data_IF_842398785755
#
_entry.id   IF_842398785755
#
_cell.length_a   1.000
_cell.length_b   1.000
_cell.length_c   1.000
_cell.angle_alpha   90.00
_cell.angle_beta   90.00
_cell.angle_gamma   90.00
#
_symmetry.space_group_name_H-M   'P 1'
#
loop_
_entity.id
_entity.type
_entity.pdbx_description
1 polymer ?
#
# COMPACT_ATOMS: atom_id res chain seq x y z
N UNK A 1 -67.66 -4.23 43.96
CA UNK A 1 -67.58 -2.44 43.42
C UNK A 1 -66.37 -2.72 43.22
N UNK A 2 -65.74 -2.26 41.73
CA UNK A 2 -66.75 -1.59 40.79
C UNK A 2 -66.29 -1.57 39.06
N UNK A 3 -66.62 -1.76 38.44
CA UNK A 3 -66.63 -1.05 37.13
C UNK A 3 -67.53 -1.36 35.93
N UNK A 4 -68.90 -0.67 36.18
CA UNK A 4 -69.69 -0.94 35.10
C UNK A 4 -69.29 -0.47 33.49
N UNK A 5 -69.47 -1.64 32.63
CA UNK A 5 -69.48 -1.35 31.40
C UNK A 5 -70.24 -0.07 31.16
N UNK A 6 -69.48 0.78 30.44
CA UNK A 6 -69.96 1.79 29.76
C UNK A 6 -70.07 1.18 28.44
N UNK A 7 -71.53 1.64 28.07
CA UNK A 7 -72.06 1.69 26.78
C UNK A 7 -72.19 3.03 26.12
N UNK A 8 -71.41 3.43 25.54
CA UNK A 8 -70.70 4.71 24.57
C UNK A 8 -72.28 4.60 22.93
N UNK A 9 -72.70 5.25 22.54
CA UNK A 9 -73.39 6.05 21.58
C UNK A 9 -72.50 6.95 20.92
N UNK A 10 -72.98 6.45 19.86
CA UNK A 10 -72.63 7.17 18.40
C UNK A 10 -72.02 8.59 18.19
N UNK A 11 -70.58 8.40 18.24
CA UNK A 11 -69.63 9.02 16.77
C UNK A 11 -68.11 9.26 17.36
N UNK A 12 -67.39 8.48 17.08
CA UNK A 12 -66.18 8.34 17.35
C UNK A 12 -66.28 7.22 18.72
N UNK A 13 -67.58 6.37 19.42
CA UNK A 13 -67.18 5.36 20.27
C UNK A 13 -65.77 4.91 20.59
N UNK A 14 -65.05 4.98 21.42
CA UNK A 14 -63.82 4.60 22.16
C UNK A 14 -64.19 3.58 23.36
N UNK A 15 -64.03 2.27 23.19
CA UNK A 15 -64.19 0.92 24.05
C UNK A 15 -62.92 0.21 24.57
N UNK A 16 -63.27 1.14 25.86
CA UNK A 16 -62.28 0.29 27.15
C UNK A 16 -62.06 -1.35 27.35
N UNK A 17 -61.26 -2.61 27.16
CA UNK A 17 -61.74 -3.22 27.93
C UNK A 17 -60.20 -3.49 28.47
N UNK A 18 -60.31 -4.14 29.49
CA UNK A 18 -59.57 -4.22 30.72
C UNK A 18 -59.73 -5.71 31.25
N UNK A 19 -58.89 -6.67 31.13
CA UNK A 19 -59.01 -8.28 31.59
C UNK A 19 -57.70 -8.65 32.14
N UNK A 20 -58.04 -9.79 33.19
CA UNK A 20 -57.03 -10.37 33.74
C UNK A 20 -57.47 -11.65 33.93
N UNK A 21 -56.54 -12.89 33.60
CA UNK A 21 -56.76 -14.06 33.35
C UNK A 21 -55.84 -15.00 33.92
N UNK A 22 -56.03 -15.86 35.01
CA UNK A 22 -55.16 -16.80 34.97
C UNK A 22 -55.74 -18.51 34.52
N UNK A 23 -55.14 -19.07 34.17
CA UNK A 23 -55.14 -20.29 33.83
C UNK A 23 -54.26 -21.28 34.07
N UNK A 24 -54.53 -22.60 34.50
CA UNK A 24 -53.61 -24.08 34.19
C UNK A 24 -53.53 -24.53 32.73
N UNK A 25 -52.76 -24.78 32.22
CA UNK A 25 -52.21 -25.45 30.89
C UNK A 25 -52.70 -26.80 31.19
N UNK A 26 -52.50 -27.59 29.77
CA UNK A 26 -52.86 -29.35 29.68
C UNK A 26 -51.67 -30.09 30.27
N UNK A 27 -50.81 -29.19 30.26
CA UNK A 27 -49.17 -29.80 31.56
C UNK A 27 -48.92 -29.22 33.04
N UNK A 28 -50.33 -28.72 33.53
CA UNK A 28 -50.54 -28.61 34.48
C UNK A 28 -49.59 -27.01 35.27
N UNK A 29 -49.13 -26.33 34.13
CA UNK A 29 -48.44 -25.40 34.35
C UNK A 29 -49.59 -23.89 34.53
N UNK A 30 -48.98 -23.06 35.17
CA UNK A 30 -49.44 -21.67 36.05
C UNK A 30 -49.58 -20.68 35.09
N UNK A 31 -50.31 -20.06 34.32
CA UNK A 31 -50.29 -18.51 33.57
C UNK A 31 -51.27 -17.96 33.68
N UNK A 32 -50.63 -16.79 33.63
CA UNK A 32 -51.19 -15.10 34.08
C UNK A 32 -51.25 -14.12 33.20
N UNK A 33 -52.23 -13.85 32.31
CA UNK A 33 -52.13 -12.57 31.67
C UNK A 33 -53.14 -11.18 32.31
N UNK A 34 -52.54 -10.14 32.08
CA UNK A 34 -53.35 -9.18 32.28
C UNK A 34 -52.97 -7.89 30.84
N UNK A 35 -54.26 -7.69 30.11
CA UNK A 35 -54.16 -6.84 29.35
C UNK A 35 -55.32 -5.32 29.06
N UNK A 36 -54.73 -4.41 28.71
CA UNK A 36 -55.57 -3.02 28.55
C UNK A 36 -55.91 -3.17 26.73
N UNK A 37 -56.90 -2.83 26.12
CA UNK A 37 -57.32 -2.48 24.96
C UNK A 37 -58.46 -1.52 24.78
N UNK A 38 -58.07 -0.26 24.03
CA UNK A 38 -58.84 0.90 24.15
C UNK A 38 -59.10 0.55 21.86
N UNK A 39 -60.29 0.58 21.53
CA UNK A 39 -60.71 0.14 20.43
C UNK A 39 -61.52 1.48 20.09
N UNK A 40 -60.90 2.31 18.96
CA UNK A 40 -61.41 3.40 18.61
C UNK A 40 -62.24 2.63 17.23
N UNK A 41 -63.62 3.21 17.24
CA UNK A 41 -64.10 3.09 15.38
C UNK A 41 -64.25 4.56 14.91
N UNK A 42 -63.39 5.14 14.16
CA UNK A 42 -63.44 5.78 13.14
C UNK A 42 -64.01 5.93 11.79
N UNK A 43 -64.95 6.37 10.62
CA UNK A 43 -64.99 5.76 9.57
C UNK A 43 -65.16 4.39 9.21
N UNK A 44 -65.87 3.60 10.15
CA UNK A 44 -65.58 1.80 9.55
C UNK A 44 -64.32 1.66 10.18
N UNK A 45 -63.13 2.50 10.28
CA UNK A 45 -61.68 1.57 10.36
C UNK A 45 -62.00 1.68 12.34
N UNK A 46 -61.21 0.07 12.43
CA UNK A 46 -61.05 0.13 13.95
C UNK A 46 -59.63 0.01 14.02
N UNK A 47 -59.53 1.34 15.16
CA UNK A 47 -58.24 1.49 15.85
C UNK A 47 -57.85 1.06 17.34
N UNK A 48 -56.69 -0.36 16.98
CA UNK A 48 -56.61 -0.67 18.26
C UNK A 48 -55.78 -0.44 18.80
N UNK A 49 -55.41 -0.16 20.24
CA UNK A 49 -53.95 0.54 21.08
C UNK A 49 -54.05 -0.90 22.08
N UNK A 50 -53.40 -1.80 22.57
CA UNK A 50 -53.31 -2.43 23.74
C UNK A 50 -52.22 -3.18 24.19
N UNK A 51 -51.77 -2.91 25.27
CA UNK A 51 -50.88 -3.63 26.43
C UNK A 51 -51.34 -4.85 27.25
N UNK A 52 -50.34 -5.99 26.57
CA UNK A 52 -50.55 -7.48 27.15
C UNK A 52 -49.36 -7.86 28.20
N UNK A 53 -49.55 -7.96 29.76
CA UNK A 53 -48.63 -8.38 30.11
C UNK A 53 -49.18 -9.64 30.41
N UNK A 54 -48.06 -10.90 30.25
CA UNK A 54 -48.26 -12.20 30.64
C UNK A 54 -47.16 -12.73 31.19
N UNK A 55 -47.40 -14.09 31.72
CA UNK A 55 -46.55 -14.81 32.33
C UNK A 55 -46.60 -16.33 32.18
N UNK A 56 -45.66 -17.48 31.24
CA UNK A 56 -45.83 -18.44 30.90
C UNK A 56 -44.43 -19.27 31.75
N UNK A 57 -45.02 -20.58 32.18
CA UNK A 57 -43.58 -21.50 32.75
C UNK A 57 -43.55 -22.46 31.75
N UNK A 58 -42.36 -21.94 31.17
CA UNK A 58 -41.68 -22.84 30.25
C UNK A 58 -40.67 -23.75 30.94
N UNK A 59 -39.90 -24.63 30.14
CA UNK A 59 -39.12 -25.84 30.36
C UNK A 59 -37.73 -25.45 31.01
N UNK A 60 -37.05 -23.67 30.34
CA UNK A 60 -36.14 -23.04 31.11
C UNK A 60 -36.70 -21.79 32.11
N UNK A 61 -37.70 -21.93 32.35
CA UNK A 61 -38.20 -21.43 33.39
C UNK A 61 -39.11 -19.98 32.89
N UNK A 62 -39.63 -19.63 34.03
CA UNK A 62 -40.67 -18.18 34.08
C UNK A 62 -40.26 -17.21 32.96
N UNK A 63 -41.37 -17.54 31.61
CA UNK A 63 -41.17 -16.12 30.68
C UNK A 63 -42.57 -15.25 30.90
N UNK A 64 -41.57 -13.89 31.13
CA UNK A 64 -42.35 -12.85 31.57
C UNK A 64 -42.54 -12.07 30.27
N UNK A 65 -43.90 -11.55 29.55
CA UNK A 65 -43.69 -11.40 28.00
C UNK A 65 -44.43 -9.54 28.41
N UNK A 66 -43.87 -8.78 27.79
CA UNK A 66 -44.59 -7.39 27.30
C UNK A 66 -44.98 -7.12 25.80
N UNK A 67 -46.13 -7.22 25.54
CA UNK A 67 -46.90 -6.83 23.65
C UNK A 67 -47.62 -5.30 23.64
N UNK A 68 -47.06 -5.22 22.79
CA UNK A 68 -47.95 -4.14 22.53
C UNK A 68 -48.21 -3.88 20.78
N UNK A 69 -49.52 -3.78 20.98
CA UNK A 69 -50.26 -3.72 19.99
C UNK A 69 -50.86 -2.10 19.47
N UNK A 70 -50.04 -1.48 18.84
CA UNK A 70 -50.09 -0.24 18.40
C UNK A 70 -49.26 0.21 16.90
N UNK A 71 -50.13 1.56 16.56
CA UNK A 71 -49.11 1.97 15.07
C UNK A 71 -47.89 2.70 15.56
N UNK A 72 -48.01 3.16 16.81
CA UNK A 72 -46.85 4.06 17.03
C UNK A 72 -46.33 3.83 18.54
N UNK A 73 -45.47 3.21 18.63
CA UNK A 73 -44.99 3.28 20.42
C UNK A 73 -43.99 4.44 20.55
N UNK A 74 -43.94 5.63 21.46
CA UNK A 74 -42.79 6.21 21.61
C UNK A 74 -42.74 6.75 22.99
N UNK A 75 -41.35 7.15 23.46
CA UNK A 75 -40.95 7.36 24.87
C UNK A 75 -40.84 9.19 24.82
N UNK A 76 -41.88 9.84 25.61
CA UNK A 76 -41.50 11.16 25.36
C UNK A 76 -41.04 11.14 27.15
N UNK A 77 -40.15 12.32 27.19
CA UNK A 77 -40.06 12.70 28.48
C UNK A 77 -40.82 14.14 28.58
N UNK A 78 -41.91 14.14 29.54
CA UNK A 78 -42.79 15.09 30.07
C UNK A 78 -41.74 16.61 30.30
N UNK A 79 -40.96 16.48 31.17
CA UNK A 79 -40.13 17.03 31.64
C UNK A 79 -39.44 18.33 31.46
N UNK A 80 -38.67 17.50 29.93
CA UNK A 80 -37.50 18.25 29.28
C UNK A 80 -38.55 19.24 27.60
N UNK A 81 -39.87 19.62 27.91
CA UNK A 81 -40.33 20.13 26.69
C UNK A 81 -40.33 19.73 25.48
N UNK A 82 -39.37 18.40 25.53
CA UNK A 82 -38.87 18.31 24.40
C UNK A 82 -39.61 17.09 23.02
N UNK A 83 -40.04 18.26 21.85
CA UNK A 83 -40.79 17.54 20.81
C UNK A 83 -40.38 16.18 20.16
N UNK A 84 -38.92 15.65 20.14
CA UNK A 84 -38.49 14.55 19.81
C UNK A 84 -38.43 13.81 20.77
N UNK A 85 -39.37 12.49 20.75
CA UNK A 85 -39.36 11.10 21.47
C UNK A 85 -37.79 10.67 21.30
N UNK A 86 -37.41 9.69 22.92
CA UNK A 86 -36.16 9.62 22.38
C UNK A 86 -36.03 7.93 21.43
N UNK A 87 -37.34 6.97 21.56
CA UNK A 87 -37.33 6.03 21.11
C UNK A 87 -38.96 6.19 20.26
N UNK A 88 -38.73 6.18 19.21
CA UNK A 88 -40.15 5.68 18.02
C UNK A 88 -40.33 4.55 17.39
N UNK A 89 -40.81 3.12 17.42
CA UNK A 89 -41.21 2.33 16.42
C UNK A 89 -42.75 2.76 16.11
N UNK A 90 -42.49 2.43 14.89
CA UNK A 90 -43.38 2.99 13.72
C UNK A 90 -43.08 2.89 12.39
N UNK A 91 -44.22 1.96 11.60
CA UNK A 91 -43.55 1.41 10.24
C UNK A 91 -42.28 0.64 10.13
N UNK A 92 -42.80 -0.43 11.03
CA UNK A 92 -41.73 -1.61 10.83
C UNK A 92 -40.11 -0.94 11.33
N UNK A 93 -39.91 0.03 11.58
CA UNK A 93 -38.72 0.74 12.13
C UNK A 93 -39.07 1.92 13.44
N UNK A 94 -37.65 0.94 14.28
CA UNK A 94 -37.29 2.12 14.87
C UNK A 94 -36.41 3.35 14.80
N UNK A 95 -36.87 4.62 15.26
CA UNK A 95 -36.22 5.80 15.54
C UNK A 95 -35.49 6.00 16.92
N UNK A 96 -34.11 5.97 16.78
CA UNK A 96 -33.59 6.44 18.33
C UNK A 96 -32.43 7.78 17.82
N UNK A 97 -32.34 8.87 18.68
CA UNK A 97 -31.84 9.72 18.55
C UNK A 97 -30.52 9.98 18.58
N UNK A 98 -30.03 9.16 19.77
CA UNK A 98 -28.61 8.44 20.93
C UNK A 98 -29.04 7.19 21.28
N UNK A 99 -28.17 6.36 20.56
CA UNK A 99 -28.05 4.99 21.71
C UNK A 99 -26.41 4.69 21.92
N UNK A 100 -26.90 4.44 23.26
CA UNK A 100 -25.20 3.89 24.04
C UNK A 100 -25.72 2.15 23.94
N UNK A 101 -25.05 1.62 23.24
CA UNK A 101 -24.98 -0.22 23.32
C UNK A 101 -23.66 -0.53 23.74
N UNK A 102 -24.35 -2.23 24.71
CA UNK A 102 -23.00 -3.05 25.13
C UNK A 102 -22.37 -3.57 23.69
N UNK A 103 -23.31 -4.01 22.63
CA UNK A 103 -22.73 -4.66 21.71
C UNK A 103 -23.89 -4.85 20.22
N UNK A 104 -23.61 -4.30 19.46
CA UNK A 104 -25.01 -4.18 18.34
C UNK A 104 -24.45 -5.50 17.38
N UNK A 105 -25.56 -6.54 17.27
CA UNK A 105 -25.77 -7.54 15.92
C UNK A 105 -26.34 -6.90 15.18
N UNK A 106 -25.95 -6.80 14.05
CA UNK A 106 -26.65 -6.54 12.46
C UNK A 106 -26.17 -7.34 11.66
N UNK A 107 -27.09 -7.50 10.50
CA UNK A 107 -26.59 -8.42 9.56
C UNK A 107 -26.53 -7.13 8.29
N UNK A 108 -26.82 -5.83 8.62
CA UNK A 108 -26.13 -5.03 7.70
C UNK A 108 -25.78 -3.40 8.98
N UNK A 109 -25.51 -2.78 8.18
CA UNK A 109 -25.39 -1.14 8.96
C UNK A 109 -25.01 -0.73 7.86
N UNK A 110 -25.48 1.12 7.60
CA UNK A 110 -25.18 1.40 6.13
C UNK A 110 -25.38 2.66 7.09
N UNK A 111 -24.62 4.01 6.74
CA UNK A 111 -24.82 5.36 7.08
C UNK A 111 -25.89 5.84 6.20
N UNK A 112 -26.07 6.84 6.44
CA UNK A 112 -27.10 8.06 5.72
C UNK A 112 -26.27 8.63 4.27
N UNK A 113 -26.91 8.92 3.27
CA UNK A 113 -26.57 9.68 2.18
C UNK A 113 -26.26 8.73 0.98
N UNK A 114 -26.67 8.96 -0.14
CA UNK A 114 -26.69 8.15 -1.11
C UNK A 114 -24.98 8.45 -2.11
N UNK A 115 -23.99 7.89 -2.47
CA UNK A 115 -23.91 6.57 -1.81
C UNK A 115 -23.04 6.23 -0.27
N UNK A 116 -23.99 5.40 0.36
CA UNK A 116 -23.14 5.49 1.42
C UNK A 116 -21.54 5.67 1.88
N UNK A 117 -21.30 6.34 2.40
CA UNK A 117 -19.73 6.56 3.19
C UNK A 117 -19.90 5.60 3.98
N UNK A 118 -20.29 4.74 4.97
CA UNK A 118 -19.94 3.50 5.67
C UNK A 118 -20.92 2.52 5.72
N UNK A 119 -20.38 1.28 5.13
CA UNK A 119 -21.20 0.11 4.99
C UNK A 119 -20.57 -1.37 5.27
N UNK A 120 -21.68 -1.93 6.00
CA UNK A 120 -21.10 -3.53 6.69
C UNK A 120 -22.54 -4.28 5.97
N UNK A 121 -21.72 -5.34 5.22
CA UNK A 121 -23.09 -6.21 4.64
C UNK A 121 -22.89 -7.37 4.79
N UNK A 122 -23.90 -8.27 5.01
CA UNK A 122 -24.17 -9.60 5.51
C UNK A 122 -22.81 -10.65 5.02
N UNK A 123 -22.27 -10.68 4.56
CA UNK A 123 -20.61 -11.15 3.84
C UNK A 123 -19.72 -10.75 4.00
N UNK A 124 -19.95 -9.68 5.48
CA UNK A 124 -19.01 -9.04 6.12
C UNK A 124 -18.24 -7.93 5.30
N UNK A 125 -18.65 -7.60 4.26
CA UNK A 125 -17.80 -6.68 3.69
C UNK A 125 -17.84 -5.36 3.97
N UNK A 126 -16.65 -4.58 4.79
CA UNK A 126 -16.76 -3.25 5.24
C UNK A 126 -16.41 -2.27 4.05
N UNK A 127 -17.33 -0.81 3.92
CA UNK A 127 -16.89 0.28 3.00
C UNK A 127 -16.63 1.18 3.32
N UNK A 128 -15.95 1.67 3.98
CA UNK A 128 -15.37 3.18 4.77
C UNK A 128 -14.69 4.42 3.60
N UNK A 129 -15.28 5.65 3.49
CA UNK A 129 -14.38 6.43 2.34
C UNK A 129 -13.43 7.18 2.96
N UNK A 130 -13.66 7.53 3.92
CA UNK A 130 -12.44 8.48 5.08
C UNK A 130 -11.95 8.03 6.63
N UNK A 131 -11.46 6.82 6.26
CA UNK A 131 -11.31 5.78 7.52
C UNK A 131 -9.69 6.76 7.99
N UNK A 132 -9.92 6.81 9.23
CA UNK A 132 -9.01 7.18 10.00
C UNK A 132 -8.37 5.86 10.94
N UNK A 133 -7.24 5.26 10.79
CA UNK A 133 -7.11 4.08 11.83
C UNK A 133 -5.89 4.37 12.58
N UNK A 134 -5.73 4.63 13.96
CA UNK A 134 -4.66 5.10 14.44
C UNK A 134 -4.24 3.87 15.24
N UNK A 135 -4.79 2.21 15.28
CA UNK A 135 -4.39 1.44 15.69
C UNK A 135 -3.92 0.64 14.02
N UNK A 136 -3.17 -0.89 14.67
CA UNK A 136 -2.57 -2.26 13.98
C UNK A 136 -3.88 -2.20 12.86
N UNK A 137 -3.52 -2.48 11.45
CA UNK A 137 -4.32 -3.39 10.53
C UNK A 137 -3.50 -4.40 10.55
N UNK A 138 -4.33 -5.28 10.70
CA UNK A 138 -3.56 -7.16 10.40
C UNK A 138 -4.68 -7.48 9.14
N UNK A 139 -3.97 -7.82 7.87
CA UNK A 139 -4.86 -8.36 6.97
C UNK A 139 -3.20 -9.28 6.16
N UNK A 140 -3.99 -10.77 5.82
CA UNK A 140 -3.22 -11.60 4.85
C UNK A 140 -3.16 -11.24 3.71
N UNK A 141 -4.41 -10.57 3.05
CA UNK A 141 -4.19 -10.02 1.78
C UNK A 141 -4.90 -8.76 1.65
N UNK A 142 -4.70 -7.94 0.31
CA UNK A 142 -4.89 -6.46 -0.23
C UNK A 142 -4.31 -6.28 -1.12
N UNK A 143 -5.03 -4.84 -1.44
CA UNK A 143 -4.39 -4.02 -2.61
C UNK A 143 -4.62 -2.73 -2.09
N UNK A 144 -3.83 -1.94 -2.27
CA UNK A 144 -3.78 -0.14 -1.64
C UNK A 144 -3.14 0.42 -3.31
N UNK A 145 -3.69 1.33 -3.17
CA UNK A 145 -3.26 1.70 -4.17
C UNK A 145 -3.11 3.45 -3.84
N UNK A 146 -1.79 4.43 -3.95
CA UNK A 146 -1.48 5.90 -3.72
C UNK A 146 -1.03 5.82 -2.06
N UNK A 147 -0.41 4.79 -2.40
CA UNK A 147 -0.08 4.52 -0.47
C UNK A 147 0.90 5.99 -0.33
N UNK A 148 1.07 6.81 0.68
CA UNK A 148 2.27 7.46 0.69
C UNK A 148 2.73 6.62 2.06
N UNK A 149 4.05 6.58 2.72
CA UNK A 149 4.00 6.01 3.62
C UNK A 149 5.17 7.17 4.09
N UNK A 150 5.04 7.76 5.16
CA UNK A 150 5.11 9.02 5.51
C UNK A 150 6.95 8.32 6.60
N UNK A 151 6.44 7.34 7.06
CA UNK A 151 7.87 6.78 7.92
C UNK A 151 8.58 5.60 6.89
N UNK A 152 8.76 4.78 7.46
CA UNK A 152 9.29 3.47 7.29
C UNK A 152 8.38 2.64 7.04
N UNK A 153 9.05 1.69 5.75
CA UNK A 153 8.40 0.55 5.28
C UNK A 153 9.39 -0.81 6.15
N UNK A 154 8.90 -1.92 6.21
CA UNK A 154 9.56 -3.20 6.98
C UNK A 154 8.98 -4.30 5.86
N UNK A 155 9.80 -4.63 4.78
CA UNK A 155 9.60 -6.22 3.90
C UNK A 155 9.94 -6.94 4.66
N UNK A 156 9.31 -7.64 5.27
CA UNK A 156 10.03 -9.10 5.97
C UNK A 156 10.12 -10.12 4.51
N UNK A 157 9.36 -9.78 3.55
CA UNK A 157 9.19 -10.80 2.33
C UNK A 157 9.67 -10.29 1.01
N UNK A 158 9.45 -10.61 0.13
CA UNK A 158 9.74 -9.82 -0.94
C UNK A 158 9.00 -8.85 -1.45
N UNK A 159 9.49 -7.73 -1.49
CA UNK A 159 9.88 -6.61 -2.26
C UNK A 159 9.85 -6.71 -3.74
N UNK A 160 8.36 -6.51 -4.52
CA UNK A 160 8.38 -6.71 -6.23
C UNK A 160 8.29 -4.95 -6.50
N UNK A 161 9.17 -4.38 -7.07
CA UNK A 161 8.32 -2.92 -7.14
C UNK A 161 9.32 -2.83 -9.02
N UNK A 162 7.95 -2.40 -9.48
CA UNK A 162 8.15 -2.31 -10.66
C UNK A 162 9.17 -1.11 -11.16
N UNK A 163 8.80 -0.22 -10.53
CA UNK A 163 9.95 1.31 -10.53
C UNK A 163 10.09 1.33 -9.42
N UNK A 164 11.52 1.98 -8.99
CA UNK A 164 12.05 3.05 -8.12
C UNK A 164 12.33 4.15 -8.68
N UNK A 165 12.00 5.18 -8.03
CA UNK A 165 12.47 6.37 -8.43
C UNK A 165 13.35 7.46 -7.40
N UNK A 166 15.03 7.71 -8.10
CA UNK A 166 16.37 7.05 -7.02
C UNK A 166 16.83 6.45 -7.70
N UNK A 167 17.92 6.53 -7.76
CA UNK A 167 18.97 5.64 -8.38
C UNK A 167 19.24 4.87 -7.45
N UNK A 168 19.22 3.26 -8.00
CA UNK A 168 20.17 2.23 -7.80
C UNK A 168 21.70 1.81 -8.31
N UNK A 169 21.32 1.71 -9.47
CA UNK A 169 22.86 1.43 -10.66
C UNK A 169 23.13 2.16 -11.68
N UNK A 170 23.51 2.36 -12.39
CA UNK A 170 23.61 3.11 -14.54
C UNK A 170 24.69 2.96 -14.56
N UNK A 171 24.86 2.16 -15.68
CA UNK A 171 26.48 1.47 -16.61
C UNK A 171 26.42 2.12 -17.89
N UNK A 172 27.80 2.70 -18.47
CA UNK A 172 28.22 2.61 -19.72
C UNK A 172 29.62 2.45 -20.26
N UNK A 173 29.35 1.50 -21.22
CA UNK A 173 30.35 0.97 -21.96
C UNK A 173 31.09 1.79 -23.41
N UNK A 174 31.92 1.34 -23.81
CA UNK A 174 32.49 2.03 -25.25
C UNK A 174 33.81 1.23 -26.01
N UNK A 175 33.78 0.77 -26.98
CA UNK A 175 35.18 0.57 -27.53
C UNK A 175 35.78 2.01 -28.17
N UNK A 176 37.05 1.70 -28.02
CA UNK A 176 38.13 2.52 -27.90
C UNK A 176 38.10 3.06 -29.93
N UNK A 177 38.43 4.59 -29.93
CA UNK A 177 38.40 4.37 -31.64
C UNK A 177 39.80 4.06 -32.43
N UNK A 178 39.64 3.63 -33.27
CA UNK A 178 40.78 3.28 -33.87
C UNK A 178 41.11 3.37 -35.21
N UNK A 179 41.88 3.96 -35.53
CA UNK A 179 42.86 4.11 -36.99
C UNK A 179 43.23 2.73 -37.71
N UNK A 180 42.55 2.42 -38.87
CA UNK A 180 42.62 1.16 -39.05
C UNK A 180 42.42 0.30 -38.32
N UNK A 181 43.08 -0.48 -38.40
CA UNK A 181 43.13 -1.90 -37.23
C UNK A 181 44.17 -1.58 -35.97
N UNK A 182 44.59 -0.49 -35.63
CA UNK A 182 45.03 -0.16 -34.56
C UNK A 182 44.10 0.59 -33.59
N UNK A 183 43.96 0.68 -31.79
CA UNK A 183 43.82 2.03 -31.39
C UNK A 183 44.18 2.53 -31.46
N UNK A 184 43.49 4.03 -31.30
CA UNK A 184 44.40 5.33 -31.25
C UNK A 184 42.98 7.02 -31.41
N UNK A 185 43.01 7.03 -30.48
CA UNK A 185 41.53 8.54 -29.79
C UNK A 185 41.60 8.49 -28.14
N UNK A 186 40.35 8.99 -28.17
CA UNK A 186 39.92 9.24 -26.70
C UNK A 186 38.25 9.01 -27.00
N UNK A 187 38.09 8.68 -25.14
CA UNK A 187 36.68 8.68 -24.84
C UNK A 187 36.64 9.96 -23.71
N UNK A 188 35.81 10.40 -23.71
CA UNK A 188 34.96 11.29 -22.53
C UNK A 188 33.72 11.10 -21.73
N UNK A 189 34.14 10.41 -20.47
CA UNK A 189 32.50 10.31 -19.64
C UNK A 189 32.37 10.87 -18.79
N UNK A 190 31.24 11.53 -19.17
CA UNK A 190 30.64 12.79 -17.72
C UNK A 190 29.37 12.45 -16.80
N UNK A 191 29.74 12.43 -15.57
CA UNK A 191 28.61 12.11 -14.47
C UNK A 191 28.28 13.12 -14.30
N UNK A 192 26.95 13.66 -13.70
CA UNK A 192 26.38 14.61 -13.32
C UNK A 192 25.28 14.24 -11.98
N UNK A 193 25.51 14.31 -10.68
CA UNK A 193 24.41 13.88 -9.86
C UNK A 193 23.89 15.34 -9.47
N UNK A 194 22.38 14.77 -9.13
CA UNK A 194 21.09 15.98 -9.00
C UNK A 194 20.24 15.17 -8.24
N UNK A 195 21.16 13.93 -7.16
CA UNK A 195 20.25 13.46 -6.50
C UNK A 195 21.11 13.65 -4.83
N UNK A 196 20.67 13.54 -3.59
CA UNK A 196 21.17 13.87 -2.67
C UNK A 196 21.59 12.57 -1.85
N UNK A 197 22.45 11.67 -2.63
CA UNK A 197 23.43 10.26 -2.36
C UNK A 197 24.40 9.80 -3.14
N UNK A 198 25.79 9.96 -2.54
CA UNK A 198 26.65 9.78 -3.31
C UNK A 198 26.67 8.23 -4.42
N UNK A 199 27.73 8.62 -5.15
CA UNK A 199 27.75 7.31 -6.42
C UNK A 199 29.47 7.00 -6.07
N UNK A 200 29.24 5.19 -6.60
CA UNK A 200 30.05 4.50 -7.19
C UNK A 200 30.51 4.39 -8.57
N UNK A 201 31.62 4.69 -8.69
CA UNK A 201 31.63 4.86 -10.85
C UNK A 201 33.08 3.75 -10.11
N UNK A 202 32.60 1.99 -11.10
CA UNK A 202 33.33 1.42 -10.64
C UNK A 202 34.01 1.60 -12.92
N UNK A 203 35.09 1.49 -12.78
CA UNK A 203 35.45 0.94 -14.06
C UNK A 203 35.89 -0.58 -13.89
N UNK A 204 36.06 -1.08 -14.56
CA UNK A 204 35.96 -2.70 -15.01
C UNK A 204 37.74 -3.04 -16.14
N UNK A 205 38.44 -3.81 -15.79
CA UNK A 205 39.64 -4.14 -16.49
C UNK A 205 39.41 -3.51 -17.98
N UNK A 206 40.55 -2.17 -18.10
CA UNK A 206 40.60 -2.06 -19.25
C UNK A 206 41.84 -2.68 -20.22
N UNK A 207 41.97 -3.65 -20.58
CA UNK A 207 43.08 -4.56 -21.18
C UNK A 207 43.63 -4.00 -22.52
N UNK A 208 45.09 -3.49 -22.49
CA UNK A 208 45.30 -2.87 -23.72
C UNK A 208 47.33 -3.88 -23.33
N UNK A 209 47.53 -3.60 -24.57
CA UNK A 209 48.53 -4.85 -25.57
C UNK A 209 48.61 -3.66 -26.78
N UNK A 210 50.42 -3.94 -27.00
CA UNK A 210 51.33 -3.42 -28.07
C UNK A 210 51.27 -5.30 -28.80
N UNK A 211 52.35 -5.40 -29.90
CA UNK A 211 52.65 -6.10 -30.57
C UNK A 211 54.38 -6.98 -30.94
N UNK A 212 54.67 -7.77 -30.17
CA UNK A 212 55.42 -8.26 -30.92
C UNK A 212 55.79 -8.73 -32.22
N UNK A 213 56.62 -8.05 -33.42
CA UNK A 213 56.86 -8.95 -34.72
C UNK A 213 58.39 -9.55 -34.99
N UNK A 214 58.33 -10.30 -35.77
CA UNK A 214 59.40 -11.33 -36.04
C UNK A 214 59.54 -10.89 -37.92
N UNK A 215 60.95 -10.56 -38.14
CA UNK A 215 61.14 -10.43 -39.50
C UNK A 215 62.75 -11.43 -39.70
N UNK A 216 62.80 -11.95 -40.95
CA UNK A 216 63.90 -12.91 -41.34
C UNK A 216 64.69 -11.62 -42.25
N UNK A 217 65.89 -11.93 -42.02
CA UNK A 217 66.65 -11.03 -43.24
C UNK A 217 66.93 -11.84 -44.79
N UNK A 218 67.63 -11.80 -45.75
CA UNK A 218 68.10 -12.35 -46.53
C UNK A 218 69.05 -13.62 -46.09
N UNK A 219 69.79 -13.31 -45.30
CA UNK A 219 70.76 -14.07 -44.57
C UNK A 219 69.90 -14.98 -43.46
N UNK A 220 68.97 -15.24 -43.29
CA UNK A 220 67.94 -16.10 -42.43
C UNK A 220 68.50 -15.40 -41.03
N UNK A 221 68.76 -14.42 -40.95
CA UNK A 221 68.87 -13.74 -39.09
C UNK A 221 67.63 -13.09 -39.04
N UNK A 222 67.11 -13.34 -37.66
CA UNK A 222 65.64 -13.00 -37.07
C UNK A 222 66.05 -11.46 -36.15
N UNK A 223 65.00 -10.42 -36.84
CA UNK A 223 64.97 -9.19 -36.01
C UNK A 223 63.69 -9.17 -35.32
N UNK A 224 63.79 -8.24 -34.30
CA UNK A 224 62.51 -7.85 -33.80
C UNK A 224 61.91 -6.71 -33.63
N UNK A 225 61.18 -6.40 -34.14
CA UNK A 225 60.01 -4.91 -33.87
C UNK A 225 58.84 -4.95 -33.01
N UNK A 226 58.89 -4.21 -32.05
CA UNK A 226 57.28 -3.64 -31.11
C UNK A 226 56.44 -2.58 -31.94
N UNK A 227 55.25 -2.96 -31.79
CA UNK A 227 53.91 -2.29 -31.37
C UNK A 227 54.03 -1.73 -29.90
N UNK A 228 53.94 -0.02 -29.62
CA UNK A 228 53.57 0.10 -28.60
C UNK A 228 52.09 0.73 -28.59
N UNK A 229 51.68 0.30 -27.14
CA UNK A 229 49.83 0.82 -27.07
C UNK A 229 49.96 1.81 -25.84
N UNK A 230 49.54 2.83 -25.88
CA UNK A 230 49.57 3.49 -24.61
C UNK A 230 48.26 3.81 -23.95
N UNK A 231 47.94 4.11 -22.75
CA UNK A 231 46.43 4.31 -22.47
C UNK A 231 47.20 5.39 -21.20
N UNK A 232 46.19 6.51 -21.44
CA UNK A 232 46.23 7.60 -20.70
C UNK A 232 44.74 7.96 -19.73
N UNK A 233 44.68 8.31 -18.39
CA UNK A 233 43.06 8.48 -18.17
C UNK A 233 43.25 9.37 -16.76
N UNK A 234 42.25 10.53 -17.13
CA UNK A 234 42.39 12.11 -16.25
C UNK A 234 41.27 11.57 -15.88
N UNK A 235 40.63 12.14 -14.43
CA UNK A 235 39.46 12.45 -13.63
C UNK A 235 39.64 13.88 -13.48
N UNK A 236 38.89 14.62 -13.98
CA UNK A 236 38.47 16.49 -13.79
C UNK A 236 40.03 17.09 -14.39
N UNK A 237 40.77 16.59 -15.64
CA UNK A 237 41.56 16.98 -15.96
C UNK A 237 42.93 16.72 -15.47
N UNK A 238 42.94 16.08 -14.18
CA UNK A 238 44.17 15.21 -13.42
C UNK A 238 44.45 14.07 -14.12
N UNK A 239 45.58 13.44 -14.13
CA UNK A 239 45.93 12.32 -14.77
C UNK A 239 45.84 11.40 -13.41
N UNK A 240 45.50 10.49 -13.37
CA UNK A 240 44.84 9.24 -12.73
C UNK A 240 46.12 7.78 -13.36
N UNK A 241 46.21 7.61 -14.87
CA UNK A 241 46.93 6.43 -15.20
C UNK A 241 47.25 6.68 -16.22
N UNK A 242 49.09 6.35 -16.51
CA UNK A 242 49.54 6.55 -17.63
C UNK A 242 50.73 5.36 -18.03
N UNK A 243 50.36 4.75 -18.67
CA UNK A 243 51.37 3.26 -18.90
C UNK A 243 51.33 2.98 -20.67
N UNK A 244 52.42 2.71 -20.99
CA UNK A 244 52.80 2.09 -22.58
C UNK A 244 53.09 0.69 -22.50
N UNK A 245 52.74 -0.15 -23.41
CA UNK A 245 53.25 -1.20 -23.55
C UNK A 245 53.57 -1.68 -24.95
N UNK A 246 54.36 -3.31 -24.79
CA UNK A 246 54.82 -3.72 -26.58
C UNK A 246 54.47 -4.47 -26.05
N UNK A 247 54.84 -5.83 -26.04
CA UNK A 247 53.90 -7.29 -25.99
C UNK A 247 53.62 -7.66 -24.38
N UNK A 248 53.96 -7.30 -23.56
CA UNK A 248 53.44 -7.26 -22.14
C UNK A 248 51.68 -6.13 -22.43
N UNK A 249 50.77 -7.57 -21.49
CA UNK A 249 49.55 -7.43 -21.65
C UNK A 249 49.24 -5.70 -20.29
N UNK A 250 48.80 -4.71 -20.68
CA UNK A 250 48.89 -3.82 -19.31
C UNK A 250 47.23 -3.69 -19.03
N UNK A 251 46.84 -3.20 -17.99
CA UNK A 251 45.66 -3.58 -17.41
C UNK A 251 45.30 -2.23 -16.50
N UNK A 252 44.36 -1.61 -16.41
CA UNK A 252 43.01 -0.37 -15.95
C UNK A 252 42.37 -0.54 -15.49
N UNK A 253 42.18 -0.57 -14.15
CA UNK A 253 40.77 -0.82 -13.30
C UNK A 253 40.85 0.09 -11.92
N UNK A 254 39.70 0.46 -12.11
CA UNK A 254 39.46 1.71 -10.90
C UNK A 254 38.37 2.05 -10.04
N UNK A 255 37.91 2.17 -9.22
CA UNK A 255 36.73 2.30 -8.49
C UNK A 255 36.94 3.88 -8.02
N UNK A 256 36.20 4.65 -8.72
CA UNK A 256 35.79 6.15 -8.15
C UNK A 256 34.81 6.78 -7.23
N UNK A 257 34.94 7.19 -6.13
CA UNK A 257 33.86 7.59 -5.41
C UNK A 257 33.72 9.23 -6.29
N UNK A 258 32.48 9.31 -6.12
CA UNK A 258 31.19 10.68 -6.95
C UNK A 258 30.96 11.27 -5.97
N UNK A 259 31.07 12.03 -4.58
CA UNK A 259 30.37 12.21 -3.60
C UNK A 259 29.00 13.63 -4.15
N UNK A 260 28.16 13.47 -3.29
CA UNK A 260 26.76 14.24 -3.95
C UNK A 260 26.51 15.71 -3.23
N UNK A 261 26.70 16.55 -4.46
CA UNK A 261 26.35 17.86 -4.61
C UNK A 261 27.81 18.43 -4.95
N UNK A 262 28.85 17.37 -5.12
CA UNK A 262 30.41 17.98 -5.91
C UNK A 262 30.34 18.45 -7.10
N UNK A 263 29.46 18.40 -8.06
CA UNK A 263 29.12 18.75 -9.62
C UNK A 263 29.19 17.49 -10.30
N UNK A 264 29.98 17.99 -11.43
CA UNK A 264 29.95 16.91 -12.64
C UNK A 264 31.49 16.15 -11.99
N UNK A 265 31.70 14.67 -12.81
CA UNK A 265 32.57 14.28 -12.65
C UNK A 265 32.97 13.95 -14.09
N UNK A 266 34.27 14.00 -14.34
CA UNK A 266 34.73 14.02 -16.02
C UNK A 266 35.87 12.91 -16.09
N UNK A 267 35.99 11.85 -17.03
CA UNK A 267 36.92 10.96 -17.11
C UNK A 267 37.41 10.55 -18.10
N UNK A 268 38.68 11.06 -18.65
CA UNK A 268 38.76 10.93 -20.20
C UNK A 268 39.82 10.00 -20.46
N UNK A 269 39.72 9.25 -21.16
CA UNK A 269 40.69 7.89 -21.60
C UNK A 269 41.21 8.62 -23.12
N UNK A 270 42.73 8.48 -23.27
CA UNK A 270 43.40 8.43 -24.23
C UNK A 270 44.41 7.14 -24.40
N UNK A 271 43.96 6.78 -25.54
CA UNK A 271 44.93 5.40 -26.16
C UNK A 271 45.39 6.12 -27.17
N UNK A 272 46.85 5.78 -27.10
CA UNK A 272 47.70 6.01 -28.67
C UNK A 272 48.31 4.88 -29.02
N UNK A 273 48.90 4.41 -30.36
CA UNK A 273 49.52 3.00 -30.84
C UNK A 273 50.72 3.73 -31.81
N UNK A 274 51.77 3.43 -31.49
CA UNK A 274 52.83 4.11 -32.29
C UNK A 274 54.04 2.39 -32.57
N UNK A 275 54.41 2.41 -34.10
CA UNK A 275 55.55 1.21 -34.75
C UNK A 275 56.55 1.53 -34.75
N UNK A 276 57.82 0.45 -34.47
CA UNK A 276 58.98 0.92 -34.52
C UNK A 276 59.21 1.05 -35.90
N UNK A 277 60.17 2.56 -36.22
CA UNK A 277 60.89 2.73 -37.43
C UNK A 277 59.37 3.49 -38.33
N UNK A 278 58.45 4.04 -37.98
CA UNK A 278 56.99 4.35 -38.54
C UNK A 278 56.14 3.44 -39.02
N UNK A 279 56.39 2.09 -38.93
CA UNK A 279 55.85 1.14 -38.81
C UNK A 279 54.34 1.51 -39.04
N UNK A 280 53.41 0.26 -39.59
CA UNK A 280 52.03 0.39 -38.70
C UNK A 280 51.88 -0.16 -37.94
N UNK A 281 51.24 0.47 -36.71
CA UNK A 281 51.18 -0.53 -35.17
C UNK A 281 50.05 -1.85 -35.27
N UNK A 282 50.45 -2.89 -34.59
CA UNK A 282 49.64 -3.48 -34.67
C UNK A 282 49.07 -3.50 -32.74
N UNK A 283 48.25 -3.34 -32.31
CA UNK A 283 47.80 -2.72 -30.76
C UNK A 283 46.13 -3.42 -30.82
N UNK A 284 46.11 -3.70 -29.46
CA UNK A 284 44.75 -4.30 -29.01
C UNK A 284 44.16 -3.44 -27.72
N UNK A 285 42.95 -2.78 -27.59
CA UNK A 285 42.71 -2.38 -26.07
C UNK A 285 41.17 -2.76 -26.09
N UNK A 286 40.49 -3.76 -25.22
CA UNK A 286 39.57 -3.47 -24.26
C UNK A 286 38.49 -2.60 -24.45
N UNK A 287 37.27 -2.83 -24.50
CA UNK A 287 36.51 -1.72 -24.65
C UNK A 287 36.53 -1.24 -23.01
N UNK A 288 35.77 0.36 -22.93
CA UNK A 288 35.78 0.82 -21.40
C UNK A 288 34.27 0.27 -21.01
N UNK A 289 34.20 0.08 -20.00
CA UNK A 289 32.87 -0.41 -19.26
C UNK A 289 33.10 0.79 -17.82
N UNK A 290 32.13 1.06 -17.74
CA UNK A 290 32.05 2.47 -16.23
C UNK A 290 30.93 1.94 -15.48
N UNK A 291 30.21 1.62 -14.44
CA UNK A 291 29.01 0.99 -13.70
C UNK A 291 28.96 2.28 -12.36
N UNK A 292 28.60 3.30 -12.26
CA UNK A 292 28.13 4.64 -11.64
C UNK A 292 26.98 3.55 -10.69
N UNK A 293 27.13 2.82 -9.76
CA UNK A 293 26.13 2.61 -8.84
C UNK A 293 25.92 3.52 -7.52
N UNK A 294 24.45 3.50 -7.23
CA UNK A 294 24.60 4.52 -6.22
C UNK A 294 25.34 3.44 -5.15
N UNK A 295 26.18 4.47 -4.43
CA UNK A 295 27.41 3.84 -3.62
C UNK A 295 26.83 3.17 -2.38
N UNK A 296 26.93 1.73 -1.93
CA UNK A 296 26.24 0.94 -1.26
C UNK A 296 26.06 1.63 0.04
N UNK A 297 25.18 2.12 0.13
CA UNK A 297 24.20 2.16 1.66
C UNK A 297 24.26 0.69 2.29
N UNK A 298 24.89 0.26 3.74
CA UNK A 298 25.10 -0.71 4.10
C UNK A 298 23.40 -1.85 4.07
N UNK A 299 24.24 -3.25 3.66
CA UNK A 299 23.37 -4.22 4.30
C UNK A 299 23.69 -5.44 2.82
N UNK A 300 24.57 -5.12 1.82
CA UNK A 300 25.15 -6.41 1.38
C UNK A 300 26.37 -7.19 2.00
N UNK A 301 26.81 -7.92 2.63
CA UNK A 301 27.86 -8.59 2.79
C UNK A 301 27.92 -9.55 1.86
N UNK A 302 29.65 -9.44 1.54
CA UNK A 302 29.94 -10.63 0.12
C UNK A 302 31.24 -10.64 1.19
N UNK A 303 31.21 -12.49 0.60
CA UNK A 303 32.71 -13.18 1.87
C UNK A 303 32.91 -13.98 0.28
#
# INVERSE_FOLDING_TARGET
>A
ELLEKVDLTEDNASKLEQFSKEWKDANDKWNAMWAVKIEQTKDGKHYVAGIGLSMEDTEEGKLSQFLVAANRIAFIDPANGNETPMFVAQGNQIFMNDVFLKRLTAPTITSGGNPPAFSLTPDGKLTAKNADISGSVNANSGTLNNVTINENCQIKGKLSANQIEGDIVKTVSKSFPRTNSYASGTITVRISDDQKFDRQVMIPPVLFRGGKHENFNSNNQQSYWYSTCRLRVTRNGQEIFNQSTTDAQGVFSSVIDMPAGQGTLTLTFTVSSSGANNWTPTTSISDLLVVVMKKSTAGISIS
#
